data_IF_713713873527
#
_entry.id   IF_713713873527
#
_cell.length_a   1.000
_cell.length_b   1.000
_cell.length_c   1.000
_cell.angle_alpha   90.00
_cell.angle_beta   90.00
_cell.angle_gamma   90.00
#
_symmetry.space_group_name_H-M   'P 1'
#
loop_
_entity.id
_entity.type
_entity.pdbx_description
1 polymer ?
#
# COMPACT_ATOMS: atom_id res chain seq x y z
N UNK A 1 3.43 -55.08 5.59
CA UNK A 1 2.89 -53.99 4.86
C UNK A 1 3.83 -53.95 3.97
N UNK A 2 4.25 -54.23 3.03
CA UNK A 2 4.89 -54.13 2.10
C UNK A 2 4.81 -53.07 1.19
N UNK A 3 6.60 -52.30 0.36
CA UNK A 3 6.63 -50.87 -0.08
C UNK A 3 5.41 -50.65 -0.73
N UNK A 4 5.02 -51.26 -1.46
CA UNK A 4 4.29 -51.28 -2.63
C UNK A 4 2.86 -51.00 -1.83
N UNK A 5 2.29 -51.37 -0.92
CA UNK A 5 1.03 -50.79 -0.23
C UNK A 5 1.33 -49.59 0.56
N UNK A 6 2.37 -49.05 0.66
CA UNK A 6 2.16 -47.65 1.37
C UNK A 6 2.29 -46.34 0.71
N UNK A 7 2.44 -46.81 -0.78
CA UNK A 7 1.82 -45.25 -1.72
C UNK A 7 0.22 -45.58 -1.79
N UNK A 8 -0.41 -46.68 -2.15
CA UNK A 8 -1.65 -47.42 -3.19
C UNK A 8 -3.21 -46.67 -1.79
N UNK A 9 -2.75 -45.75 -0.86
CA UNK A 9 -3.98 -45.34 -0.32
C UNK A 9 -3.35 -43.81 -0.46
N UNK A 10 -2.14 -43.40 -0.81
CA UNK A 10 -1.96 -41.57 -1.35
C UNK A 10 -3.23 -41.61 -2.59
N UNK A 11 -2.44 -42.56 -3.68
CA UNK A 11 -3.19 -42.61 -4.79
C UNK A 11 -4.60 -42.65 -4.90
N UNK A 12 -5.46 -43.55 -4.45
CA UNK A 12 -6.67 -43.87 -3.49
C UNK A 12 -7.28 -42.47 -3.20
N UNK A 13 -6.48 -41.68 -2.42
CA UNK A 13 -6.82 -40.23 -2.06
C UNK A 13 -6.68 -39.22 -2.94
N UNK A 14 -6.27 -39.31 -3.09
CA UNK A 14 -5.99 -38.10 -5.02
C UNK A 14 -7.24 -38.65 -5.42
N UNK A 15 -7.52 -39.87 -5.98
CA UNK A 15 -8.58 -40.10 -7.38
C UNK A 15 -9.89 -40.00 -6.52
N UNK A 16 -10.50 -40.38 -5.02
CA UNK A 16 -11.30 -40.14 -4.25
C UNK A 16 -11.91 -38.47 -4.21
N UNK A 17 -10.47 -37.79 -3.84
CA UNK A 17 -10.61 -35.97 -4.10
C UNK A 17 -10.66 -35.49 -5.38
N UNK A 18 -10.26 -35.96 -6.63
CA UNK A 18 -10.30 -35.76 -8.07
C UNK A 18 -12.02 -36.17 -8.06
N UNK A 19 -12.14 -37.34 -7.48
CA UNK A 19 -13.79 -37.51 -8.32
C UNK A 19 -15.18 -36.90 -7.62
N UNK A 20 -14.83 -36.79 -5.91
CA UNK A 20 -15.59 -35.53 -5.78
C UNK A 20 -15.67 -34.46 -6.20
N UNK A 21 -14.67 -33.90 -6.28
CA UNK A 21 -14.68 -32.46 -6.13
C UNK A 21 -14.80 -32.16 -8.16
N UNK A 22 -14.65 -33.14 -9.51
CA UNK A 22 -14.38 -33.32 -10.69
C UNK A 22 -16.38 -33.39 -10.61
N UNK A 23 -17.10 -34.61 -9.97
CA UNK A 23 -18.19 -34.83 -10.08
C UNK A 23 -19.60 -33.38 -9.33
N UNK A 24 -18.75 -33.14 -7.99
CA UNK A 24 -19.73 -31.94 -7.81
C UNK A 24 -19.59 -30.82 -8.64
N UNK A 25 -18.62 -30.32 -9.03
CA UNK A 25 -18.33 -29.23 -10.16
C UNK A 25 -19.34 -29.91 -11.64
N UNK A 26 -19.06 -30.89 -12.34
CA UNK A 26 -19.95 -31.30 -12.95
C UNK A 26 -21.50 -30.87 -13.01
N UNK A 27 -21.76 -31.59 -11.49
CA UNK A 27 -23.33 -31.27 -11.00
C UNK A 27 -23.64 -30.11 -10.89
N UNK A 28 -22.47 -28.72 -10.47
CA UNK A 28 -22.84 -28.03 -10.54
C UNK A 28 -23.01 -27.51 -11.94
N UNK A 29 -22.21 -27.39 -12.97
CA UNK A 29 -22.20 -27.20 -14.03
C UNK A 29 -23.54 -27.84 -15.16
N UNK A 30 -24.06 -28.72 -14.96
CA UNK A 30 -25.74 -29.38 -15.22
C UNK A 30 -26.98 -28.46 -14.95
N UNK A 31 -26.45 -28.01 -13.44
CA UNK A 31 -27.59 -28.07 -12.70
C UNK A 31 -27.98 -26.66 -11.77
N UNK A 32 -27.22 -25.90 -12.01
CA UNK A 32 -26.95 -24.47 -11.20
C UNK A 32 -27.13 -23.75 -12.36
N UNK A 33 -28.05 -22.41 -12.38
CA UNK A 33 -28.16 -21.56 -13.52
C UNK A 33 -26.88 -21.00 -13.62
N UNK A 34 -26.12 -20.75 -14.70
CA UNK A 34 -25.32 -19.70 -15.22
C UNK A 34 -24.42 -18.60 -14.25
N UNK A 35 -25.10 -17.62 -13.54
CA UNK A 35 -25.09 -16.68 -13.07
C UNK A 35 -24.76 -17.03 -11.57
N UNK A 36 -25.15 -18.34 -11.24
CA UNK A 36 -24.42 -18.73 -9.75
C UNK A 36 -23.69 -19.96 -9.73
N UNK A 37 -22.96 -20.40 -11.04
CA UNK A 37 -22.13 -21.46 -11.19
C UNK A 37 -20.95 -21.58 -10.78
N UNK A 38 -20.27 -20.12 -10.73
CA UNK A 38 -19.03 -19.69 -10.05
C UNK A 38 -19.25 -19.91 -8.64
N UNK A 39 -19.63 -19.50 -7.96
CA UNK A 39 -20.01 -18.78 -6.49
C UNK A 39 -20.43 -20.25 -5.71
N UNK A 40 -21.51 -20.92 -6.52
CA UNK A 40 -21.68 -22.40 -6.23
C UNK A 40 -20.36 -23.31 -6.16
N UNK A 41 -19.35 -23.10 -6.81
CA UNK A 41 -18.24 -23.80 -7.19
C UNK A 41 -17.63 -23.42 -5.78
N UNK A 42 -17.22 -22.22 -5.98
CA UNK A 42 -16.49 -21.68 -4.50
C UNK A 42 -16.86 -22.06 -2.87
N UNK A 43 -18.06 -22.00 -2.99
CA UNK A 43 -18.90 -22.10 -1.67
C UNK A 43 -18.81 -24.18 -1.33
N UNK A 44 -18.84 -25.06 -2.53
CA UNK A 44 -18.86 -26.44 -2.36
C UNK A 44 -17.66 -26.92 -2.16
N UNK A 45 -16.56 -26.44 -2.54
CA UNK A 45 -14.94 -26.45 -2.68
C UNK A 45 -14.59 -26.23 -1.45
N UNK A 46 -15.20 -25.03 -0.46
CA UNK A 46 -14.82 -24.37 1.02
C UNK A 46 -15.54 -25.12 1.98
N UNK A 47 -16.66 -25.85 1.69
CA UNK A 47 -17.27 -26.53 2.26
C UNK A 47 -17.09 -28.14 2.52
N UNK A 48 -16.41 -28.49 1.40
CA UNK A 48 -15.57 -29.76 1.73
C UNK A 48 -14.64 -30.23 1.94
N UNK A 49 -13.29 -29.32 1.24
CA UNK A 49 -12.41 -29.06 1.98
C UNK A 49 -12.35 -29.20 3.52
N UNK A 50 -13.58 -28.01 4.14
CA UNK A 50 -13.75 -27.92 5.96
C UNK A 50 -13.99 -29.04 6.20
N UNK A 51 -15.12 -29.89 5.93
CA UNK A 51 -15.44 -31.28 5.83
C UNK A 51 -14.27 -32.33 6.09
N UNK A 52 -13.56 -32.83 4.87
CA UNK A 52 -12.41 -33.14 4.88
C UNK A 52 -11.56 -33.02 6.22
N UNK A 53 -11.06 -31.92 6.74
CA UNK A 53 -10.22 -31.26 7.72
C UNK A 53 -11.09 -31.70 8.87
N UNK A 54 -12.39 -31.67 9.12
CA UNK A 54 -13.06 -32.63 10.34
C UNK A 54 -13.11 -33.91 10.35
N UNK A 55 -13.46 -34.70 9.16
CA UNK A 55 -13.20 -36.09 8.73
C UNK A 55 -11.69 -36.84 9.39
N UNK A 56 -10.36 -36.06 8.56
CA UNK A 56 -9.42 -36.54 8.90
C UNK A 56 -9.08 -36.56 10.16
N UNK A 57 -9.18 -35.33 10.84
CA UNK A 57 -9.10 -35.65 12.70
C UNK A 57 -9.82 -36.75 13.25
N UNK A 58 -11.16 -36.59 12.88
CA UNK A 58 -12.25 -37.65 13.75
C UNK A 58 -11.65 -39.50 13.62
N UNK A 59 -11.19 -39.65 11.95
CA UNK A 59 -10.84 -40.85 11.68
C UNK A 59 -9.09 -40.72 11.77
N UNK A 60 -8.43 -39.81 12.31
CA UNK A 60 -7.01 -39.76 12.45
C UNK A 60 -6.42 -40.14 10.95
N UNK A 61 -6.65 -39.44 9.90
CA UNK A 61 -6.47 -39.93 8.43
C UNK A 61 -5.91 -38.36 8.41
N UNK A 62 -4.32 -38.60 8.74
CA UNK A 62 -3.48 -37.18 8.80
C UNK A 62 -3.48 -36.67 6.95
N UNK A 63 -3.38 -37.71 6.21
CA UNK A 63 -3.46 -36.96 4.72
C UNK A 63 -4.45 -36.59 4.09
N UNK A 64 -6.17 -36.43 4.86
CA UNK A 64 -7.16 -35.86 4.59
C UNK A 64 -7.07 -34.92 4.97
N UNK A 65 -6.38 -34.56 6.39
CA UNK A 65 -6.38 -33.14 7.47
C UNK A 65 -5.62 -32.40 6.33
N UNK A 66 -4.54 -33.01 5.72
CA UNK A 66 -3.38 -31.88 4.23
C UNK A 66 -4.30 -31.33 3.30
N UNK A 67 -5.04 -32.05 2.89
CA UNK A 67 -6.51 -31.38 1.51
C UNK A 67 -6.45 -30.15 1.97
N UNK A 68 -6.97 -29.84 3.38
CA UNK A 68 -7.32 -28.00 3.44
C UNK A 68 -6.59 -27.00 3.09
N UNK A 69 -5.08 -27.79 2.96
CA UNK A 69 -3.98 -26.52 2.71
C UNK A 69 -5.02 -25.66 1.45
N UNK A 70 -4.98 -27.08 0.20
CA UNK A 70 -5.70 -25.85 -0.96
C UNK A 70 -7.20 -25.32 -1.14
N UNK A 71 -7.41 -25.32 -0.02
CA UNK A 71 -8.50 -24.17 0.05
C UNK A 71 -7.98 -22.21 -0.30
N UNK A 72 -7.10 -21.91 0.40
CA UNK A 72 -6.41 -21.03 0.08
C UNK A 72 -6.06 -20.60 -1.63
N UNK A 73 -5.34 -21.14 -2.06
CA UNK A 73 -4.84 -21.46 -3.60
C UNK A 73 -5.77 -21.53 -4.63
N UNK A 74 -7.50 -22.03 -3.78
CA UNK A 74 -8.42 -21.79 -4.45
C UNK A 74 -9.50 -20.90 -4.79
N UNK A 75 -9.53 -19.86 -2.91
CA UNK A 75 -10.01 -18.39 -3.16
C UNK A 75 -9.30 -17.59 -3.81
N UNK A 76 -7.79 -17.40 -3.95
CA UNK A 76 -6.98 -16.70 -4.66
C UNK A 76 -6.94 -16.80 -5.99
N UNK A 77 -6.94 -18.30 -6.52
CA UNK A 77 -7.45 -18.44 -7.93
C UNK A 77 -8.81 -18.31 -8.43
N UNK A 78 -9.99 -18.19 -7.62
CA UNK A 78 -11.21 -17.55 -7.64
C UNK A 78 -11.04 -16.36 -8.01
N UNK A 79 -10.51 -15.20 -6.96
CA UNK A 79 -10.03 -13.97 -6.84
C UNK A 79 -9.68 -13.53 -8.03
N UNK A 80 -8.74 -14.23 -8.52
CA UNK A 80 -7.98 -13.93 -9.34
C UNK A 80 -8.61 -13.84 -11.01
N UNK A 81 -9.15 -15.04 -11.10
CA UNK A 81 -10.07 -15.52 -12.39
C UNK A 81 -11.16 -14.36 -12.66
N UNK A 82 -12.12 -14.30 -11.12
CA UNK A 82 -13.33 -13.67 -11.35
C UNK A 82 -12.90 -11.97 -11.53
N UNK A 83 -11.78 -11.71 -10.73
CA UNK A 83 -11.32 -9.99 -10.64
C UNK A 83 -10.76 -9.76 -12.83
N UNK A 84 -9.89 -10.70 -12.83
CA UNK A 84 -9.76 -10.50 -14.43
C UNK A 84 -10.86 -10.92 -15.50
N UNK A 85 -11.56 -11.73 -15.47
CA UNK A 85 -12.80 -11.67 -16.33
C UNK A 85 -13.58 -10.68 -16.23
N UNK A 86 -14.04 -10.26 -14.96
CA UNK A 86 -15.28 -9.11 -14.85
C UNK A 86 -14.27 -7.98 -13.98
N UNK A 87 -13.98 -7.20 -13.93
CA UNK A 87 -13.54 -6.60 -12.72
C UNK A 87 -14.34 -5.43 -12.37
N UNK A 88 -14.94 -5.30 -13.25
CA UNK A 88 -16.43 -4.45 -12.81
C UNK A 88 -17.23 -5.29 -12.47
N UNK A 89 -17.87 -6.51 -11.83
CA UNK A 89 -18.62 -7.37 -11.36
C UNK A 89 -18.47 -7.41 -9.98
N UNK A 90 -19.44 -7.28 -9.31
CA UNK A 90 -19.42 -7.41 -7.76
C UNK A 90 -19.44 -9.41 -7.21
N UNK A 91 -18.23 -9.50 -6.74
CA UNK A 91 -17.94 -10.90 -6.06
C UNK A 91 -18.96 -11.68 -5.27
N UNK A 92 -19.54 -10.67 -4.80
CA UNK A 92 -20.83 -10.81 -3.77
C UNK A 92 -21.98 -10.70 -4.41
N UNK A 93 -22.43 -10.84 -5.99
CA UNK A 93 -23.82 -10.59 -6.50
C UNK A 93 -24.07 -12.48 -6.75
N UNK A 94 -24.48 -12.49 -7.20
CA UNK A 94 -25.21 -13.98 -7.22
C UNK A 94 -25.27 -14.79 -6.34
N UNK A 95 -25.61 -14.60 -4.37
CA UNK A 95 -25.09 -15.46 -3.58
C UNK A 95 -23.40 -15.84 -3.69
N UNK A 96 -22.97 -15.02 -3.93
CA UNK A 96 -21.25 -15.25 -4.04
C UNK A 96 -20.93 -14.24 -2.86
N UNK A 97 -21.66 -13.55 -1.60
CA UNK A 97 -22.03 -13.20 -0.03
C UNK A 97 -21.59 -14.52 0.59
N UNK A 98 -22.53 -15.63 0.14
CA UNK A 98 -22.53 -17.07 0.80
C UNK A 98 -21.18 -17.81 0.79
N UNK A 99 -20.70 -17.52 -0.37
CA UNK A 99 -19.50 -18.38 -1.07
C UNK A 99 -18.22 -17.69 -0.12
N UNK A 100 -17.74 -16.36 -0.53
CA UNK A 100 -17.03 -15.90 -0.23
C UNK A 100 -17.30 -15.60 1.59
N UNK A 101 -18.14 -15.53 2.14
CA UNK A 101 -18.08 -15.18 3.72
C UNK A 101 -17.60 -16.72 4.23
N UNK A 102 -18.44 -17.82 3.96
CA UNK A 102 -18.13 -19.06 4.08
C UNK A 102 -16.36 -19.73 3.57
N UNK A 103 -16.23 -19.45 2.67
CA UNK A 103 -14.67 -19.41 2.43
C UNK A 103 -13.52 -18.73 3.04
N UNK A 104 -13.81 -17.73 3.31
CA UNK A 104 -13.00 -17.07 4.26
C UNK A 104 -13.02 -17.48 5.65
N UNK A 105 -14.26 -17.72 6.77
CA UNK A 105 -14.59 -18.12 7.44
C UNK A 105 -14.54 -19.62 7.90
N UNK A 106 -14.05 -20.34 6.79
CA UNK A 106 -13.51 -21.79 7.03
C UNK A 106 -11.93 -21.38 6.73
N UNK A 107 -11.56 -20.92 6.18
CA UNK A 107 -10.21 -20.46 5.96
C UNK A 107 -9.16 -19.86 7.40
N UNK A 108 -10.28 -19.06 7.81
CA UNK A 108 -9.78 -18.54 9.07
C UNK A 108 -10.01 -19.59 10.08
N UNK A 109 -10.80 -20.55 10.24
CA UNK A 109 -11.16 -21.59 11.11
C UNK A 109 -9.68 -22.63 10.90
N UNK A 110 -9.54 -22.84 9.60
CA UNK A 110 -8.67 -23.96 9.33
C UNK A 110 -7.02 -23.25 9.56
N UNK A 111 -7.40 -22.34 9.62
CA UNK A 111 -5.38 -21.48 10.06
C UNK A 111 -5.47 -22.00 11.57
N UNK A 112 -6.75 -21.62 12.54
CA UNK A 112 -6.46 -21.79 13.91
C UNK A 112 -6.23 -23.64 14.12
N UNK A 113 -7.38 -24.19 13.04
CA UNK A 113 -7.31 -25.51 13.48
C UNK A 113 -5.66 -26.41 12.80
N UNK A 114 -5.08 -26.36 11.75
CA UNK A 114 -4.18 -26.77 11.47
C UNK A 114 -2.49 -25.78 11.96
N UNK A 115 -2.75 -25.45 12.88
CA UNK A 115 -1.73 -24.78 13.77
C UNK A 115 -0.02 -26.00 14.55
N UNK A 116 -1.24 -26.81 14.76
CA UNK A 116 -0.48 -28.59 15.33
C UNK A 116 0.33 -29.24 13.96
N UNK A 117 -0.51 -29.03 12.67
CA UNK A 117 -0.22 -30.09 12.31
C UNK A 117 0.66 -29.52 10.62
N UNK A 118 0.29 -28.06 10.39
CA UNK A 118 1.20 -27.58 9.57
C UNK A 118 2.40 -27.33 9.69
N UNK A 119 3.72 -27.40 8.90
CA UNK A 119 4.91 -26.90 8.78
C UNK A 119 5.17 -25.27 9.41
N UNK A 120 5.88 -24.86 9.88
CA UNK A 120 6.13 -23.82 10.37
C UNK A 120 6.57 -22.39 9.11
N UNK A 121 6.94 -22.90 8.37
CA UNK A 121 7.08 -22.05 7.22
C UNK A 121 5.51 -21.49 6.06
N UNK A 122 5.27 -22.75 6.39
CA UNK A 122 3.70 -22.82 5.81
C UNK A 122 2.45 -21.91 6.43
N UNK A 123 2.22 -22.31 7.91
CA UNK A 123 1.79 -21.37 8.18
C UNK A 123 2.23 -19.83 8.39
N UNK A 124 2.96 -19.62 8.45
CA UNK A 124 3.53 -18.17 8.31
C UNK A 124 2.91 -17.17 6.56
N UNK A 125 3.04 -18.21 5.69
CA UNK A 125 2.56 -18.24 4.44
C UNK A 125 1.01 -18.06 4.20
N UNK A 126 0.33 -18.84 4.88
CA UNK A 126 -0.51 -18.72 4.97
C UNK A 126 -1.54 -17.61 5.70
N UNK A 127 -1.37 -17.51 6.54
CA UNK A 127 -1.83 -16.24 7.23
C UNK A 127 -1.66 -14.93 6.27
N UNK A 128 -0.07 -14.94 6.03
CA UNK A 128 0.28 -13.26 5.26
C UNK A 128 -0.89 -13.89 3.80
N UNK A 129 -0.72 -14.69 3.41
CA UNK A 129 -1.05 -14.91 1.81
C UNK A 129 -3.23 -14.62 2.45
N UNK A 130 -3.67 -15.33 3.41
CA UNK A 130 -5.16 -15.05 3.76
C UNK A 130 -5.37 -13.41 3.92
N UNK A 131 -4.70 -13.07 4.37
CA UNK A 131 -4.66 -11.42 5.18
C UNK A 131 -4.53 -10.82 3.28
N UNK A 132 -3.82 -11.08 2.76
CA UNK A 132 -3.63 -10.59 1.16
C UNK A 132 -4.82 -10.83 0.73
N UNK A 133 -5.62 -11.94 0.41
CA UNK A 133 -6.70 -12.30 -0.25
C UNK A 133 -7.90 -11.84 0.22
N UNK A 134 -8.01 -11.54 1.68
CA UNK A 134 -9.06 -10.93 2.13
C UNK A 134 -8.90 -9.37 2.02
N UNK A 135 -7.86 -8.64 2.34
CA UNK A 135 -7.65 -7.12 1.70
C UNK A 135 -8.11 -6.80 0.34
N UNK A 136 -7.37 -7.78 -0.75
CA UNK A 136 -7.55 -7.46 -1.98
C UNK A 136 -9.53 -7.73 -2.16
N UNK A 137 -10.06 -8.93 -1.53
CA UNK A 137 -11.71 -9.15 -2.01
C UNK A 137 -12.50 -8.12 -1.33
N UNK A 138 -11.77 -7.56 0.04
CA UNK A 138 -12.71 -6.36 0.54
C UNK A 138 -12.67 -4.96 -0.01
N UNK A 139 -11.18 -5.03 -0.91
CA UNK A 139 -10.88 -4.04 -1.77
C UNK A 139 -11.61 -3.84 -2.85
N UNK A 140 -12.09 -4.68 -3.61
CA UNK A 140 -12.68 -4.72 -4.54
C UNK A 140 -14.04 -4.84 -4.42
N UNK A 141 -14.86 -5.49 -3.65
CA UNK A 141 -16.45 -5.57 -2.89
C UNK A 141 -17.09 -4.14 -2.82
N UNK A 142 -15.46 -3.39 -1.64
CA UNK A 142 -16.20 -1.97 -1.53
C UNK A 142 -16.05 -1.08 -2.48
N UNK A 143 -15.07 -1.35 -3.47
CA UNK A 143 -14.48 -0.67 -4.34
C UNK A 143 -15.94 -0.12 -5.30
N UNK A 144 -16.49 -1.74 -6.08
CA UNK A 144 -17.63 -1.74 -6.07
C UNK A 144 -18.97 -1.41 -6.33
N UNK A 145 -18.92 -1.55 -4.88
CA UNK A 145 -20.18 -0.87 -3.72
C UNK A 145 -20.31 0.49 -4.46
N UNK A 146 -18.93 1.26 -4.05
CA UNK A 146 -18.76 2.79 -3.69
C UNK A 146 -19.15 3.72 -5.65
N UNK A 147 -18.93 2.47 -6.40
CA UNK A 147 -19.10 3.09 -7.96
C UNK A 147 -20.47 2.38 -8.25
N UNK A 148 -20.90 1.41 -7.85
CA UNK A 148 -22.28 1.35 -8.33
C UNK A 148 -23.88 1.79 -7.70
N UNK A 149 -23.57 2.08 -6.56
CA UNK A 149 -24.56 2.36 -5.54
C UNK A 149 -25.12 3.84 -5.78
N UNK A 150 -23.52 4.79 -5.97
CA UNK A 150 -23.71 6.20 -6.18
C UNK A 150 -23.09 6.40 -7.29
N UNK A 151 -24.55 7.20 -8.24
CA UNK A 151 -24.31 7.90 -9.55
C UNK A 151 -23.26 9.22 -9.75
N UNK A 152 -22.26 8.85 -10.79
CA UNK A 152 -21.28 9.82 -11.06
C UNK A 152 -19.80 10.10 -9.84
N UNK A 153 -19.62 8.99 -8.82
CA UNK A 153 -19.11 8.69 -8.44
C UNK A 153 -17.79 7.88 -8.36
N UNK A 154 -17.52 7.34 -9.74
CA UNK A 154 -16.26 6.73 -10.47
C UNK A 154 -15.46 6.25 -10.11
N UNK A 155 -14.39 7.84 -9.64
CA UNK A 155 -13.38 7.97 -9.39
C UNK A 155 -13.29 7.62 -7.70
N UNK A 156 -14.37 7.62 -6.67
CA UNK A 156 -14.77 6.92 -5.70
C UNK A 156 -13.93 6.10 -5.51
N UNK A 157 -14.18 5.37 -6.53
CA UNK A 157 -13.90 3.53 -6.19
C UNK A 157 -12.31 3.10 -6.13
N UNK A 158 -11.35 4.11 -6.41
CA UNK A 158 -10.17 3.68 -7.39
C UNK A 158 -9.63 4.43 -5.92
N UNK A 159 -10.02 5.09 -5.04
CA UNK A 159 -9.92 6.23 -3.90
C UNK A 159 -9.95 4.58 -2.53
N UNK A 160 -11.02 3.75 -3.24
CA UNK A 160 -10.87 2.41 -2.22
C UNK A 160 -9.94 1.46 -2.09
N UNK A 161 -9.55 1.42 -3.77
CA UNK A 161 -7.99 0.05 -3.46
C UNK A 161 -6.96 0.86 -3.10
N UNK A 162 -6.64 2.22 -2.00
CA UNK A 162 -5.90 2.93 -1.69
C UNK A 162 -6.02 2.59 -0.30
N UNK A 163 -7.32 3.36 -0.27
CA UNK A 163 -7.74 3.15 1.28
C UNK A 163 -8.02 2.03 2.60
N UNK A 164 -8.21 0.81 1.58
CA UNK A 164 -8.89 -0.37 2.35
C UNK A 164 -7.58 -1.08 2.87
N UNK A 165 -5.90 -1.01 1.97
CA UNK A 165 -4.69 -1.40 2.52
C UNK A 165 -4.70 -0.58 3.56
N UNK A 166 -4.72 0.58 3.11
CA UNK A 166 -3.95 1.88 4.47
C UNK A 166 -4.80 1.53 5.73
N UNK A 167 -5.69 1.12 5.70
CA UNK A 167 -7.19 0.72 6.77
C UNK A 167 -6.48 -0.29 7.63
N UNK A 168 -6.15 -1.60 6.43
CA UNK A 168 -5.60 -3.05 6.99
C UNK A 168 -4.18 -2.82 7.92
N UNK A 169 -2.99 -2.04 7.16
CA UNK A 169 -2.33 -1.87 7.76
C UNK A 169 -2.25 -1.21 8.79
N UNK A 170 -3.07 0.35 9.17
CA UNK A 170 -3.44 1.11 10.66
C UNK A 170 -3.84 -0.14 11.61
N UNK A 171 -4.78 -0.93 11.11
CA UNK A 171 -5.34 -1.76 12.13
C UNK A 171 -4.33 -2.81 12.66
N UNK A 172 -3.47 -3.20 12.01
CA UNK A 172 -2.61 -4.48 11.87
C UNK A 172 -1.53 -3.60 13.39
N UNK A 173 -1.57 -2.52 13.08
CA UNK A 173 -0.14 -1.65 13.90
C UNK A 173 -0.93 -1.31 15.03
N UNK A 174 -2.25 -1.14 15.01
CA UNK A 174 -2.93 -0.68 16.44
C UNK A 174 -3.06 -1.67 17.17
N UNK A 175 -3.59 -2.91 16.59
CA UNK A 175 -4.44 -4.15 17.16
C UNK A 175 -2.99 -5.06 17.28
N UNK A 176 -1.79 -4.85 17.43
CA UNK A 176 -0.32 -5.59 17.47
C UNK A 176 -0.43 -6.28 18.74
N UNK A 177 -0.64 -5.73 19.80
CA UNK A 177 -0.44 -5.67 21.17
C UNK A 177 -1.33 -6.35 21.76
N UNK A 178 -2.46 -6.03 21.35
CA UNK A 178 -4.11 -6.60 21.59
C UNK A 178 -4.52 -8.10 21.40
N UNK A 179 -4.56 -8.42 20.02
CA UNK A 179 -4.94 -9.44 19.42
C UNK A 179 -3.53 -10.79 19.76
N UNK A 180 -3.76 -11.60 20.64
CA UNK A 180 -3.31 -12.85 20.91
C UNK A 180 -2.77 -13.26 19.82
N UNK A 181 -3.65 -14.21 19.21
CA UNK A 181 -3.98 -14.32 18.30
C UNK A 181 -5.16 -14.08 16.80
N UNK A 182 -4.72 -14.10 16.02
CA UNK A 182 -3.01 -14.58 15.26
C UNK A 182 -2.16 -14.12 15.32
N UNK A 183 -2.31 -12.41 15.71
CA UNK A 183 -1.38 -11.39 15.62
C UNK A 183 -0.08 -11.77 16.32
N UNK A 184 -0.36 -11.49 17.58
CA UNK A 184 0.89 -11.46 18.12
C UNK A 184 1.84 -13.06 18.33
N UNK A 185 1.20 -14.00 17.61
CA UNK A 185 1.87 -15.64 18.05
C UNK A 185 2.21 -15.45 16.55
N UNK A 186 2.40 -14.76 15.36
CA UNK A 186 2.21 -14.98 13.81
C UNK A 186 2.85 -13.45 13.23
N UNK A 187 3.54 -12.48 14.36
CA UNK A 187 3.86 -11.21 14.23
C UNK A 187 4.96 -11.01 12.88
N UNK A 188 5.42 -11.71 12.38
CA UNK A 188 6.73 -11.78 10.97
C UNK A 188 5.73 -12.13 9.79
N UNK A 189 4.65 -13.21 10.15
CA UNK A 189 3.27 -12.78 8.69
C UNK A 189 2.56 -11.65 9.05
N UNK A 190 1.96 -10.88 9.62
CA UNK A 190 1.41 -9.97 9.95
C UNK A 190 1.86 -8.64 9.96
N UNK A 191 3.16 -8.30 10.64
CA UNK A 191 4.09 -7.00 10.86
C UNK A 191 5.21 -6.92 10.48
N UNK A 192 5.61 -7.97 9.95
CA UNK A 192 7.08 -8.32 9.46
C UNK A 192 6.80 -8.57 7.49
N UNK A 193 7.54 -9.48 7.67
CA UNK A 193 7.56 -9.33 5.64
C UNK A 193 6.23 -9.78 4.95
N UNK A 194 5.19 -10.14 5.71
CA UNK A 194 3.68 -10.36 5.24
C UNK A 194 2.96 -8.89 5.01
N UNK A 195 3.23 -8.07 5.69
CA UNK A 195 2.94 -6.78 5.63
C UNK A 195 3.43 -6.02 4.43
N UNK A 196 5.19 -6.45 3.94
CA UNK A 196 5.57 -5.76 3.04
C UNK A 196 5.22 -5.46 1.69
N UNK A 197 4.34 -6.86 0.55
CA UNK A 197 3.65 -6.50 0.12
C UNK A 197 2.28 -5.12 -0.15
N UNK A 198 1.70 -5.56 0.93
CA UNK A 198 0.44 -4.42 0.75
C UNK A 198 0.90 -2.85 1.25
N UNK A 199 2.00 -2.69 1.64
CA UNK A 199 2.87 -1.44 2.26
C UNK A 199 3.66 -1.18 0.53
N UNK A 200 4.14 -2.06 -0.21
CA UNK A 200 4.89 -1.92 -1.83
C UNK A 200 3.71 -0.83 -2.62
N UNK A 201 2.74 -2.23 -2.37
CA UNK A 201 1.04 -1.71 -3.32
C UNK A 201 1.02 -0.66 -2.71
N UNK A 202 0.53 0.11 -1.46
CA UNK A 202 -0.25 1.59 -1.10
C UNK A 202 0.77 2.12 -1.89
N UNK A 203 2.40 2.44 -1.43
CA UNK A 203 3.03 3.29 -2.38
C UNK A 203 3.00 3.27 -3.98
N UNK A 204 3.12 2.52 -4.25
CA UNK A 204 2.90 2.22 -5.90
C UNK A 204 1.50 2.96 -6.42
N UNK A 205 0.33 2.31 -5.24
CA UNK A 205 -0.82 3.37 -5.41
C UNK A 205 -0.75 4.80 -5.88
N UNK A 206 -0.22 5.09 -4.45
CA UNK A 206 -0.10 6.82 -4.58
C UNK A 206 0.81 7.62 -5.23
N UNK A 207 1.49 6.80 -6.15
CA UNK A 207 2.70 7.13 -7.40
C UNK A 207 1.49 7.15 -8.28
N UNK A 208 0.69 5.99 -8.92
CA UNK A 208 -0.17 5.90 -9.82
C UNK A 208 -1.13 7.08 -9.72
N UNK A 209 -1.95 7.40 -8.58
CA UNK A 209 -3.04 8.27 -8.51
C UNK A 209 -2.49 9.48 -8.82
N UNK A 210 -1.53 10.07 -8.88
CA UNK A 210 -0.57 11.16 -9.14
C UNK A 210 -0.84 11.57 -10.56
N UNK A 211 -1.06 10.68 -11.10
CA UNK A 211 -0.81 10.82 -12.80
C UNK A 211 -2.27 10.71 -13.02
N UNK A 212 -3.70 10.84 -12.39
CA UNK A 212 -4.97 10.60 -12.82
C UNK A 212 -5.56 11.69 -12.10
N UNK A 213 -6.41 11.78 -13.11
CA UNK A 213 -7.49 13.20 -12.35
C UNK A 213 -8.07 12.88 -11.86
N UNK A 214 -7.52 14.06 -10.17
CA UNK A 214 -8.68 14.13 -9.25
C UNK A 214 -10.02 14.91 -9.78
N UNK A 215 -10.88 14.01 -9.62
CA UNK A 215 -12.34 14.56 -9.88
C UNK A 215 -13.41 14.22 -8.40
N UNK A 216 -13.46 15.17 -7.81
CA UNK A 216 -13.94 15.05 -6.36
C UNK A 216 -15.53 14.93 -6.48
N UNK A 217 -15.88 14.84 -7.28
CA UNK A 217 -17.99 14.83 -7.36
C UNK A 217 -18.53 14.30 -6.37
N UNK A 218 -19.26 14.38 -5.87
CA UNK A 218 -19.99 15.90 -5.83
C UNK A 218 -19.28 16.58 -5.01
N UNK A 219 -17.88 16.53 -4.27
CA UNK A 219 -17.81 17.67 -3.17
C UNK A 219 -16.95 18.73 -4.21
N UNK A 220 -16.89 19.88 -3.75
CA UNK A 220 -16.17 20.53 -4.26
C UNK A 220 -14.23 20.51 -4.36
N UNK A 221 -13.45 20.62 -5.26
CA UNK A 221 -12.03 20.15 -5.15
C UNK A 221 -11.66 21.43 -4.46
N UNK A 222 -10.86 20.94 -3.11
CA UNK A 222 -10.27 21.88 -2.21
C UNK A 222 -8.92 21.15 -1.83
N UNK A 223 -7.66 21.39 -2.29
CA UNK A 223 -6.56 20.96 -2.52
C UNK A 223 -6.12 20.49 -0.68
N UNK A 224 -5.53 18.98 -0.60
CA UNK A 224 -5.29 18.18 0.52
C UNK A 224 -6.30 18.02 1.48
N UNK A 225 -7.73 18.58 1.24
CA UNK A 225 -8.89 17.85 1.64
C UNK A 225 -9.82 16.82 0.85
N UNK A 226 -9.35 16.92 -0.67
CA UNK A 226 -10.03 15.96 -1.31
C UNK A 226 -9.88 14.58 -0.64
N UNK A 227 -11.08 13.65 -0.97
CA UNK A 227 -11.34 12.59 -0.68
C UNK A 227 -9.59 11.84 -1.28
N UNK A 228 -9.24 11.95 -2.49
CA UNK A 228 -8.15 11.03 -2.81
C UNK A 228 -6.74 12.07 -2.15
N UNK A 229 -6.57 13.07 -2.05
CA UNK A 229 -5.71 13.75 -1.33
C UNK A 229 -4.67 13.13 0.02
N UNK A 230 -6.53 13.31 0.45
CA UNK A 230 -6.80 12.18 2.13
C UNK A 230 -6.44 11.13 2.06
N UNK A 231 -6.81 10.18 1.41
CA UNK A 231 -5.92 9.15 1.18
C UNK A 231 -4.62 8.67 0.86
N UNK A 232 -4.21 9.34 -0.14
CA UNK A 232 -2.65 9.08 -0.30
C UNK A 232 -1.96 9.90 1.07
N UNK A 233 -2.21 11.22 1.75
CA UNK A 233 -1.46 11.76 2.57
C UNK A 233 -1.99 10.36 4.34
N UNK A 234 -3.10 9.58 4.23
CA UNK A 234 -3.77 8.50 5.34
C UNK A 234 -2.38 7.69 4.69
N UNK A 235 -2.08 7.05 3.71
CA UNK A 235 -1.50 6.01 3.34
C UNK A 235 0.46 6.10 3.52
N UNK A 236 0.77 7.24 2.81
CA UNK A 236 2.00 7.73 3.49
C UNK A 236 2.00 7.83 4.83
N UNK A 237 0.97 8.46 5.78
CA UNK A 237 1.38 8.53 7.05
C UNK A 237 1.63 7.54 7.74
N UNK A 238 0.34 6.03 7.51
CA UNK A 238 0.67 4.44 7.96
C UNK A 238 2.13 4.25 7.27
N UNK A 239 2.53 3.77 6.11
CA UNK A 239 3.34 3.53 5.77
C UNK A 239 4.95 4.23 6.22
N UNK A 240 4.65 5.39 7.03
CA UNK A 240 6.07 6.39 8.02
C UNK A 240 5.89 5.53 8.86
N UNK A 241 4.58 5.62 9.84
CA UNK A 241 4.43 4.71 11.34
C UNK A 241 5.02 3.28 11.12
N UNK A 242 4.64 2.45 9.85
CA UNK A 242 5.22 1.12 10.21
C UNK A 242 6.70 1.22 10.05
N UNK A 243 7.49 1.74 8.81
CA UNK A 243 8.88 2.34 8.92
C UNK A 243 9.13 2.77 10.10
N UNK A 244 8.76 3.32 10.86
CA UNK A 244 9.54 4.25 11.75
C UNK A 244 9.57 3.56 13.28
N UNK A 245 8.45 2.58 13.32
CA UNK A 245 8.25 1.41 14.16
C UNK A 245 9.01 -0.27 14.06
N UNK A 246 9.44 -0.13 12.98
CA UNK A 246 10.49 -1.17 12.14
C UNK A 246 12.21 -0.74 12.40
N UNK A 247 11.80 0.57 12.31
CA UNK A 247 13.31 1.26 12.75
C UNK A 247 13.68 1.20 14.53
N UNK A 248 12.69 1.29 15.15
CA UNK A 248 12.42 1.56 16.53
C UNK A 248 12.81 0.12 17.35
N UNK A 249 12.82 -0.93 15.91
CA UNK A 249 12.57 -1.91 17.14
C UNK A 249 11.11 -2.89 17.45
N UNK A 250 10.16 -2.06 17.53
CA UNK A 250 8.95 -2.15 17.65
C UNK A 250 8.49 -3.34 17.01
N UNK A 251 8.32 -3.28 15.53
CA UNK A 251 7.96 -4.60 14.75
C UNK A 251 8.99 -5.58 13.74
N UNK A 252 8.60 -6.78 13.63
CA UNK A 252 9.96 -7.26 13.60
C UNK A 252 10.44 -6.89 12.30
N UNK A 253 11.71 -6.80 12.05
CA UNK A 253 12.42 -6.73 11.16
C UNK A 253 12.52 -7.43 10.06
N UNK A 254 12.64 -6.98 8.99
CA UNK A 254 12.71 -8.04 7.26
C UNK A 254 14.09 -7.91 7.11
N UNK A 255 14.71 -8.50 6.92
CA UNK A 255 15.96 -8.85 6.56
C UNK A 255 16.85 -8.15 4.98
N UNK A 256 17.48 -7.08 4.91
CA UNK A 256 17.85 -6.87 3.82
C UNK A 256 17.16 -5.46 3.59
N UNK A 257 15.58 -4.89 4.42
CA UNK A 257 15.33 -3.49 4.24
C UNK A 257 16.25 -2.97 5.78
N UNK A 258 16.64 -1.15 4.70
CA UNK A 258 16.79 -0.39 5.92
C UNK A 258 15.94 0.54 5.62
N UNK A 259 15.13 0.50 7.12
CA UNK A 259 13.97 1.70 6.82
C UNK A 259 14.47 2.97 6.83
N UNK A 260 15.81 3.65 7.09
CA UNK A 260 16.22 4.66 6.60
C UNK A 260 16.41 5.18 4.82
N UNK A 261 16.61 4.32 4.67
CA UNK A 261 16.31 4.27 2.58
C UNK A 261 15.04 4.14 2.32
N UNK A 262 14.01 3.59 2.99
CA UNK A 262 12.86 3.54 2.72
C UNK A 262 12.10 4.95 3.18
N UNK A 263 12.38 5.65 4.06
CA UNK A 263 11.87 6.94 4.58
C UNK A 263 12.20 7.67 3.43
N UNK A 264 13.42 7.76 3.07
CA UNK A 264 14.02 8.59 2.15
C UNK A 264 13.24 8.56 0.26
N UNK A 265 12.50 7.15 0.35
CA UNK A 265 11.84 6.82 -1.10
C UNK A 265 10.68 7.15 -0.74
N UNK A 266 9.56 7.06 0.31
CA UNK A 266 8.70 7.81 0.71
C UNK A 266 8.89 8.95 0.99
N UNK A 267 9.58 10.12 1.17
CA UNK A 267 10.11 11.20 1.15
C UNK A 267 10.23 11.92 -0.61
N UNK A 268 10.50 11.29 -1.35
CA UNK A 268 10.42 11.31 -2.60
C UNK A 268 8.99 11.18 -3.44
N UNK A 269 8.18 10.21 -2.53
CA UNK A 269 7.04 9.85 -3.54
C UNK A 269 6.04 11.10 -2.77
N UNK A 270 6.05 11.23 -1.54
CA UNK A 270 5.98 12.78 -1.00
C UNK A 270 5.96 14.10 -1.91
N UNK A 271 6.89 13.85 -2.20
CA UNK A 271 7.14 15.10 -3.09
C UNK A 271 6.79 14.88 -4.77
N UNK A 272 6.48 14.19 -4.98
CA UNK A 272 5.70 13.74 -6.14
C UNK A 272 4.40 13.70 -6.20
N UNK A 273 3.84 13.64 -5.02
CA UNK A 273 2.42 13.88 -4.49
C UNK A 273 2.57 15.41 -4.06
N UNK A 274 3.23 16.00 -3.79
CA UNK A 274 2.88 18.09 -4.08
C UNK A 274 2.86 18.40 -5.21
N UNK A 275 4.27 17.72 -5.80
CA UNK A 275 3.84 18.12 -7.34
C UNK A 275 2.29 18.19 -8.32
N UNK A 276 2.09 16.93 -8.11
CA UNK A 276 0.91 16.24 -8.46
C UNK A 276 -0.66 17.14 -7.75
N UNK A 277 -0.80 17.60 -6.47
CA UNK A 277 -1.35 18.61 -5.63
C UNK A 277 -1.49 19.64 -6.47
N UNK A 278 -0.44 20.28 -6.85
CA UNK A 278 -0.26 21.40 -7.29
C UNK A 278 -0.83 21.77 -8.90
N UNK A 279 -0.88 20.46 -9.68
CA UNK A 279 -0.99 19.80 -10.91
C UNK A 279 -2.80 20.06 -11.01
N UNK A 280 -3.30 19.25 -9.77
CA UNK A 280 -4.83 19.47 -9.83
C UNK A 280 -5.07 20.50 -9.72
N UNK A 281 -4.82 21.46 -8.77
CA UNK A 281 -4.78 22.99 -8.47
C UNK A 281 -4.94 23.41 -9.55
N UNK A 282 -4.11 23.54 -10.59
CA UNK A 282 -4.32 24.30 -11.81
C UNK A 282 -5.17 23.54 -12.56
N UNK A 283 -5.31 22.61 -13.12
CA UNK A 283 -5.98 21.57 -13.60
C UNK A 283 -7.97 22.05 -13.25
N UNK A 284 -8.31 22.49 -12.24
CA UNK A 284 -9.44 22.34 -11.76
C UNK A 284 -9.60 23.99 -11.89
N UNK A 285 -8.46 24.96 -11.00
CA UNK A 285 -8.85 26.12 -11.34
C UNK A 285 -9.00 27.04 -12.50
N UNK A 286 -7.78 26.53 -13.17
CA UNK A 286 -7.20 27.80 -14.31
C UNK A 286 -7.77 26.50 -15.58
N UNK A 287 -8.39 25.29 -15.71
CA UNK A 287 -8.51 25.07 -17.08
C UNK A 287 -7.35 24.37 -17.60
N UNK A 288 -6.24 24.42 -17.42
CA UNK A 288 -5.33 23.49 -17.86
C UNK A 288 -5.55 22.26 -18.45
N UNK A 289 -5.72 21.27 -19.12
CA UNK A 289 -5.92 19.79 -19.47
C UNK A 289 -4.95 19.21 -18.59
N UNK A 290 -5.18 17.72 -17.66
CA UNK A 290 -4.45 17.13 -16.94
C UNK A 290 -3.71 16.33 -17.90
N UNK A 291 -2.69 16.57 -18.77
CA UNK A 291 -1.69 15.59 -19.34
C UNK A 291 -0.75 16.67 -19.26
N UNK A 292 0.39 15.63 -19.62
CA UNK A 292 2.22 15.86 -19.45
C UNK A 292 2.46 16.92 -20.00
N UNK A 293 2.43 17.02 -21.30
CA UNK A 293 2.48 17.87 -22.42
C UNK A 293 1.76 19.37 -21.98
N UNK A 294 0.63 19.47 -21.49
CA UNK A 294 0.00 20.86 -21.31
C UNK A 294 0.25 21.60 -20.09
N UNK A 295 0.52 20.33 -18.98
CA UNK A 295 0.98 21.10 -17.82
C UNK A 295 1.99 21.92 -17.40
N UNK A 296 3.38 21.02 -18.23
CA UNK A 296 4.71 21.50 -18.27
C UNK A 296 4.62 22.75 -19.24
N UNK A 297 4.28 22.92 -20.36
CA UNK A 297 3.62 24.35 -21.27
C UNK A 297 3.11 25.09 -20.51
N UNK A 298 2.36 25.12 -19.50
CA UNK A 298 1.12 25.88 -18.68
C UNK A 298 2.51 27.01 -18.11
N UNK A 299 2.85 27.97 -18.55
CA UNK A 299 3.08 29.02 -17.19
C UNK A 299 2.29 29.00 -15.77
N UNK A 300 1.24 29.22 -15.58
CA UNK A 300 0.94 29.24 -14.64
C UNK A 300 1.03 28.18 -13.89
N UNK A 301 1.35 26.47 -14.13
CA UNK A 301 1.77 25.13 -13.92
C UNK A 301 3.53 25.66 -13.21
N UNK A 302 3.74 25.94 -14.08
CA UNK A 302 5.77 26.27 -13.74
C UNK A 302 5.69 27.43 -13.16
N UNK A 303 4.74 28.35 -12.75
CA UNK A 303 5.18 29.42 -11.59
C UNK A 303 3.90 28.98 -10.14
N UNK A 304 3.83 28.42 -10.29
CA UNK A 304 2.79 27.18 -8.88
C UNK A 304 3.80 26.62 -8.47
N UNK A 305 4.81 25.39 -9.60
CA UNK A 305 5.53 24.87 -8.75
C UNK A 305 6.98 25.29 -8.18
N UNK A 306 7.09 26.70 -8.96
CA UNK A 306 8.47 27.15 -8.42
C UNK A 306 8.27 27.87 -7.08
N UNK A 307 7.49 28.60 -6.48
CA UNK A 307 6.60 28.70 -5.22
C UNK A 307 6.68 27.95 -4.20
N UNK A 308 5.74 26.69 -4.74
CA UNK A 308 5.93 25.56 -4.09
C UNK A 308 7.44 25.01 -3.38
N UNK A 309 7.87 25.13 -4.54
CA UNK A 309 9.08 24.27 -4.09
C UNK A 309 10.40 24.90 -3.31
N UNK A 310 10.07 26.99 -3.39
CA UNK A 310 10.89 27.69 -2.40
C UNK A 310 10.14 27.32 -1.26
N UNK A 311 8.63 27.49 -1.06
CA UNK A 311 7.90 27.21 0.28
C UNK A 311 8.48 26.07 1.33
N UNK A 312 8.59 24.59 0.35
CA UNK A 312 9.19 23.66 0.76
C UNK A 312 10.34 23.67 1.09
N UNK A 313 11.09 24.05 0.14
CA UNK A 313 12.64 24.45 0.48
C UNK A 313 13.04 25.13 1.85
N UNK A 314 12.24 26.06 2.44
CA UNK A 314 12.30 26.78 3.45
C UNK A 314 11.29 25.91 4.62
N UNK A 315 10.25 25.09 4.92
CA UNK A 315 9.80 24.57 5.78
C UNK A 315 10.96 23.36 5.73
N UNK A 316 11.67 22.82 4.84
CA UNK A 316 12.77 21.67 5.20
C UNK A 316 13.99 22.36 5.88
N UNK A 317 14.32 23.65 5.86
CA UNK A 317 15.36 24.32 5.75
C UNK A 317 15.47 24.33 7.75
N UNK A 318 13.80 24.92 7.84
CA UNK A 318 13.62 25.89 9.14
C UNK A 318 13.47 24.39 10.32
N UNK A 319 12.97 23.35 9.36
CA UNK A 319 12.74 21.90 10.41
C UNK A 319 14.08 21.39 10.24
N UNK A 320 15.33 21.37 9.87
CA UNK A 320 16.38 21.13 9.71
C UNK A 320 17.31 21.79 10.84
N UNK A 321 17.01 23.36 10.62
CA UNK A 321 17.62 24.47 11.95
C UNK A 321 16.67 23.71 13.14
N UNK A 322 15.39 23.56 13.84
CA UNK A 322 14.89 23.42 14.77
C UNK A 322 15.12 22.28 15.38
N UNK A 323 14.96 20.98 14.82
CA UNK A 323 15.89 19.50 14.69
C UNK A 323 17.26 19.04 15.04
N UNK A 324 18.18 20.29 14.35
CA UNK A 324 19.59 20.48 14.63
C UNK A 324 20.04 19.37 13.47
N UNK A 325 19.01 19.05 12.33
CA UNK A 325 19.53 17.88 11.75
C UNK A 325 20.12 18.81 10.10
N UNK A 326 21.47 18.76 10.16
CA UNK A 326 22.33 19.55 8.99
C UNK A 326 21.61 18.66 8.11
N UNK A 327 21.52 17.56 7.97
CA UNK A 327 21.48 16.49 6.26
C UNK A 327 19.85 17.24 6.09
N UNK A 328 18.85 17.42 6.81
CA UNK A 328 17.53 17.90 6.54
C UNK A 328 18.05 19.62 6.21
N UNK A 329 18.61 20.12 6.70
CA UNK A 329 18.94 21.08 6.18
C UNK A 329 19.51 21.81 4.77
N UNK A 330 20.45 20.80 4.30
CA UNK A 330 21.45 20.46 3.23
C UNK A 330 20.70 20.24 2.10
N UNK A 331 19.16 19.43 2.64
CA UNK A 331 17.97 19.08 1.29
C UNK A 331 17.55 20.02 1.10
N UNK A 332 16.82 21.14 1.97
CA UNK A 332 16.19 22.28 1.59
C UNK A 332 16.76 23.21 0.83
N UNK A 333 18.29 23.51 0.98
CA UNK A 333 19.09 24.14 0.61
C UNK A 333 19.65 23.89 -1.21
N UNK A 334 19.45 22.40 -1.29
CA UNK A 334 19.55 21.59 -2.57
C UNK A 334 18.58 22.50 -3.23
N UNK A 335 17.15 21.94 -2.71
CA UNK A 335 15.94 22.27 -3.47
C UNK A 335 15.55 23.72 -4.03
N UNK A 336 16.42 24.58 -2.98
CA UNK A 336 16.41 26.20 -3.43
C UNK A 336 17.12 26.20 -4.40
N UNK A 337 18.50 25.64 -4.47
CA UNK A 337 19.20 25.85 -5.82
C UNK A 337 18.68 25.15 -6.84
N UNK A 338 18.01 24.24 -6.54
CA UNK A 338 17.61 23.97 -8.17
C UNK A 338 16.45 24.78 -8.25
N UNK A 339 15.72 25.27 -7.26
CA UNK A 339 14.76 26.48 -8.19
C UNK A 339 15.99 28.03 -8.93
N UNK A 340 16.47 28.03 -7.91
CA UNK A 340 17.10 29.24 -8.41
C UNK A 340 17.58 29.21 -9.82
N UNK A 341 18.61 27.67 -9.93
CA UNK A 341 18.73 27.32 -10.97
C UNK A 341 17.67 26.66 -12.37
N UNK A 342 16.29 26.54 -11.98
CA UNK A 342 15.33 26.85 -12.85
C UNK A 342 15.11 28.19 -13.43
N UNK A 343 15.06 29.13 -12.46
CA UNK A 343 14.64 30.56 -12.43
C UNK A 343 15.47 31.45 -13.72
N UNK A 344 17.20 30.97 -13.34
CA UNK A 344 17.96 31.04 -14.24
C UNK A 344 17.77 30.68 -15.31
N UNK A 345 18.03 29.64 -15.98
CA UNK A 345 17.39 28.86 -16.95
C UNK A 345 16.40 29.62 -17.83
N UNK A 346 15.07 29.90 -17.65
CA UNK A 346 13.92 30.26 -18.15
C UNK A 346 14.10 31.73 -18.12
N UNK A 347 14.97 32.62 -17.26
CA UNK A 347 15.11 34.21 -17.35
C UNK A 347 16.16 34.13 -18.52
N UNK A 348 17.36 33.21 -18.74
CA UNK A 348 18.86 33.08 -19.71
C UNK A 348 17.91 33.04 -20.82
N UNK A 349 16.48 32.54 -21.27
CA UNK A 349 16.17 32.89 -22.62
C UNK A 349 15.74 34.09 -23.08
N UNK A 350 15.52 35.36 -22.02
CA UNK A 350 15.67 36.16 -22.27
C UNK A 350 16.78 37.31 -22.11
N UNK A 351 17.83 37.22 -22.56
CA UNK A 351 19.12 37.83 -22.20
C UNK A 351 19.47 39.26 -22.57
N UNK A 352 18.64 40.29 -22.93
CA UNK A 352 18.65 41.28 -23.09
C UNK A 352 18.15 42.35 -21.81
N UNK A 353 17.40 42.48 -21.11
CA UNK A 353 17.02 43.09 -19.95
C UNK A 353 17.76 43.39 -18.80
N UNK A 354 17.43 44.96 -18.27
CA UNK A 354 17.89 45.35 -16.70
C UNK A 354 17.02 44.32 -16.05
N UNK A 355 16.03 44.15 -16.23
CA UNK A 355 15.21 43.64 -15.56
C UNK A 355 15.54 41.50 -15.02
N UNK A 356 16.38 41.26 -15.73
CA UNK A 356 17.39 39.85 -15.80
C UNK A 356 18.35 40.37 -14.56
N UNK A 357 18.96 41.36 -14.49
CA UNK A 357 20.06 41.72 -13.40
C UNK A 357 19.47 42.13 -11.65
N UNK A 358 18.28 42.69 -12.22
CA UNK A 358 17.64 42.85 -10.85
C UNK A 358 17.01 41.95 -9.97
N UNK A 359 16.51 40.72 -10.97
CA UNK A 359 16.11 39.44 -10.65
C UNK A 359 16.90 38.76 -9.91
N UNK A 360 18.31 38.83 -10.57
CA UNK A 360 19.11 38.02 -10.09
C UNK A 360 19.52 38.75 -8.75
N UNK A 361 19.73 40.21 -8.52
CA UNK A 361 20.01 41.07 -7.06
C UNK A 361 18.70 40.45 -6.21
N UNK A 362 17.35 40.32 -6.99
CA UNK A 362 16.47 40.37 -5.63
C UNK A 362 16.61 38.87 -5.07
N UNK A 363 16.43 37.54 -5.84
CA UNK A 363 16.73 36.32 -5.51
C UNK A 363 18.15 35.93 -4.88
N UNK A 364 19.36 37.16 -4.79
CA UNK A 364 20.70 36.49 -4.58
C UNK A 364 20.20 37.22 -2.64
N UNK A 365 19.53 38.42 -2.35
CA UNK A 365 19.54 39.14 -1.21
C UNK A 365 18.65 38.45 -0.72
N UNK A 366 17.37 37.70 -1.36
CA UNK A 366 16.56 36.77 -0.73
C UNK A 366 17.19 35.84 0.23
N UNK A 367 18.07 34.73 -0.75
CA UNK A 367 18.89 34.14 -0.27
C UNK A 367 19.60 34.04 1.09
N UNK A 368 20.12 35.77 0.92
CA UNK A 368 21.01 36.05 2.12
C UNK A 368 20.11 36.49 3.44
N UNK A 369 19.17 37.18 3.34
CA UNK A 369 18.22 36.90 4.01
C UNK A 369 18.38 35.27 4.98
N UNK A 370 17.62 34.35 3.84
CA UNK A 370 17.08 33.27 4.48
C UNK A 370 18.07 32.25 4.90
N UNK A 371 19.42 32.57 4.43
CA UNK A 371 20.27 31.86 5.40
C UNK A 371 21.07 32.86 6.73
N UNK A 372 20.71 33.83 6.89
CA UNK A 372 20.76 34.74 8.29
C UNK A 372 19.29 33.80 9.00
N UNK A 373 18.14 33.62 8.22
CA UNK A 373 16.68 33.40 9.02
C UNK A 373 17.03 31.99 9.80
N UNK A 374 17.65 31.08 8.80
CA UNK A 374 17.45 29.59 8.98
C UNK A 374 19.04 29.29 9.02
N UNK A 375 19.70 29.68 10.05
CA UNK A 375 21.20 29.32 10.49
C UNK A 375 21.41 27.60 10.13
N UNK A 376 22.42 27.66 9.44
CA UNK A 376 23.10 26.04 9.58
C UNK A 376 23.57 25.06 11.69
N UNK A 377 22.87 24.09 11.54
CA UNK A 377 22.87 23.48 12.80
C UNK A 377 24.45 23.36 13.27
N UNK A 378 24.94 23.70 14.47
CA UNK A 378 26.33 23.43 14.96
C UNK A 378 26.90 22.36 14.49
N UNK A 379 28.06 21.73 14.37
CA UNK A 379 28.37 20.44 14.33
C UNK A 379 28.65 19.95 15.54
N UNK A 380 28.20 19.20 16.46
CA UNK A 380 28.30 18.31 17.61
C UNK A 380 29.95 18.42 17.84
N UNK A 381 30.72 19.51 18.41
CA UNK A 381 31.84 19.20 19.06
C UNK A 381 32.12 17.79 19.42
N UNK A 382 33.42 16.79 18.91
CA UNK A 382 33.48 15.75 19.49
C UNK A 382 34.11 16.37 21.25
N UNK A 383 33.39 15.84 22.08
CA UNK A 383 33.31 16.24 23.46
C UNK A 383 34.75 15.36 23.88
N UNK A 384 35.79 15.31 23.55
CA UNK A 384 37.04 14.46 23.61
C UNK A 384 38.19 15.56 23.56
N UNK A 385 37.74 16.91 22.73
CA UNK A 385 39.33 17.81 23.52
C UNK A 385 38.86 18.91 24.23
N UNK A 386 37.89 19.06 24.88
CA UNK A 386 38.39 20.37 26.20
C UNK A 386 38.51 19.79 27.50
N UNK A 387 38.94 18.09 27.68
CA UNK A 387 39.54 17.90 28.90
C UNK A 387 41.18 18.19 28.78
N UNK A 388 41.58 18.16 27.30
CA UNK A 388 43.09 17.82 27.63
C UNK A 388 43.31 19.47 27.91
N UNK A 389 43.26 20.62 27.81
CA UNK A 389 43.35 22.01 27.66
C UNK A 389 42.94 22.21 29.57
N UNK A 390 42.33 21.72 30.20
CA UNK A 390 42.23 22.10 31.83
C UNK A 390 43.25 21.23 32.61
N UNK A 391 43.98 20.30 31.68
CA UNK A 391 44.78 19.63 32.20
C UNK A 391 46.37 19.64 32.44
N UNK A 392 46.96 20.59 31.53
CA UNK A 392 48.06 21.25 30.79
C UNK A 392 48.74 22.26 31.78
#
# INVERSE_FOLDING_TARGET
LYEGEKGLHIVLLIWGVLWWFGAGLMEIDDHVLGQYEFNAALFFIAVSLGLFSIMGRKLQWLQLEYSAIFLLPVIIFCAFVGFVDSPNQNPFANLGYISWISAFVIQYWLLYRSEQVWPANLKNLWHAATMWAYTFVAAWVISYAVTSFIPRMDNWGDIIWGLIPAIAIAKLIVLKDRIIWPIQKYREAYLGWGLLPVVIFSAMWVIVVCFNVADPYPLPYVPVINPQDLTQLFSMLIIYEWLSQTKQGKLPGINKLEPDVLLKVLAGIAFIWLNSLVAHVVHYYMAVPYAIDSMFASSIFQTSITIVWTVTAFVIMGLGSRLSQRKLWFTGAGLLAIVVLKLFIIDLSDLGTVATIISFMSVGILMLVIGYITPMPPKLASSENEEAEVSS
#
